data_IF_368309391998
#
_entry.id   IF_368309391998
#
_cell.length_a   1.000
_cell.length_b   1.000
_cell.length_c   1.000
_cell.angle_alpha   90.00
_cell.angle_beta   90.00
_cell.angle_gamma   90.00
#
_symmetry.space_group_name_H-M   'P 1'
#
loop_
_entity.id
_entity.type
_entity.pdbx_description
1 polymer ?
#
# COMPACT_ATOMS: atom_id res chain seq x y z
N UNK A 1 39.31 -45.13 -48.95
CA UNK A 1 39.50 -45.35 -47.44
C UNK A 1 40.74 -43.93 -46.78
N UNK A 2 41.65 -43.61 -47.64
CA UNK A 2 42.50 -42.60 -46.55
C UNK A 2 42.21 -41.37 -46.37
N UNK A 3 41.38 -40.64 -47.56
CA UNK A 3 40.70 -39.46 -47.19
C UNK A 3 39.71 -39.03 -46.28
N UNK A 4 39.25 -39.99 -45.67
CA UNK A 4 37.74 -39.70 -44.46
C UNK A 4 38.16 -39.53 -43.17
N UNK A 5 39.52 -40.34 -42.49
CA UNK A 5 40.08 -40.37 -41.83
C UNK A 5 41.00 -39.00 -41.86
N UNK A 6 41.41 -38.41 -42.90
CA UNK A 6 42.27 -36.77 -42.49
C UNK A 6 41.08 -36.38 -42.38
N UNK A 7 39.88 -36.13 -42.59
CA UNK A 7 38.85 -34.62 -42.76
C UNK A 7 38.44 -34.84 -41.05
N UNK A 8 38.19 -36.15 -40.47
CA UNK A 8 37.74 -36.08 -39.49
C UNK A 8 39.28 -35.92 -37.95
N UNK A 9 40.30 -36.06 -38.34
CA UNK A 9 41.41 -35.68 -36.93
C UNK A 9 41.09 -33.90 -37.30
N UNK A 10 41.29 -33.18 -38.93
CA UNK A 10 40.93 -32.02 -39.24
C UNK A 10 40.03 -31.28 -38.68
N UNK A 11 39.21 -32.15 -38.48
CA UNK A 11 37.43 -31.42 -37.58
C UNK A 11 37.88 -31.86 -36.39
N UNK A 12 38.32 -32.51 -35.74
CA UNK A 12 38.67 -32.70 -34.32
C UNK A 12 39.44 -31.94 -33.76
N UNK A 13 40.86 -31.23 -34.43
CA UNK A 13 42.19 -30.32 -34.19
C UNK A 13 41.16 -28.88 -34.38
N UNK A 14 40.49 -28.95 -35.53
CA UNK A 14 40.18 -27.31 -35.22
C UNK A 14 39.01 -26.97 -34.06
N UNK A 15 37.94 -28.18 -33.45
CA UNK A 15 37.32 -28.03 -32.41
C UNK A 15 38.01 -27.90 -30.87
N UNK A 16 39.58 -28.28 -31.17
CA UNK A 16 40.43 -28.20 -29.87
C UNK A 16 40.87 -27.18 -29.92
N UNK A 17 40.73 -26.30 -30.77
CA UNK A 17 41.35 -24.52 -30.92
C UNK A 17 40.73 -23.94 -30.55
N UNK A 18 39.16 -24.42 -30.12
CA UNK A 18 38.04 -22.83 -29.95
C UNK A 18 38.23 -22.70 -28.35
N UNK A 19 38.76 -22.06 -27.84
CA UNK A 19 39.56 -21.43 -26.28
C UNK A 19 38.11 -21.24 -26.38
N UNK A 20 37.32 -21.38 -25.16
CA UNK A 20 36.22 -21.23 -24.73
C UNK A 20 36.94 -20.40 -23.13
N UNK A 21 36.99 -19.45 -23.71
CA UNK A 21 37.00 -17.82 -22.49
C UNK A 21 35.53 -18.10 -21.58
N UNK A 22 35.61 -18.62 -20.54
CA UNK A 22 34.56 -18.41 -19.60
C UNK A 22 34.13 -17.13 -19.53
N UNK A 23 32.88 -16.49 -20.15
CA UNK A 23 32.31 -15.78 -19.82
C UNK A 23 31.34 -15.79 -19.00
N UNK A 24 32.13 -15.39 -18.02
CA UNK A 24 31.34 -14.90 -16.71
C UNK A 24 30.49 -13.97 -17.05
N UNK A 25 29.12 -14.51 -16.71
CA UNK A 25 28.17 -13.31 -16.32
C UNK A 25 28.53 -12.52 -15.03
N UNK A 26 28.59 -11.53 -15.51
CA UNK A 26 28.69 -10.28 -14.83
C UNK A 26 27.47 -10.33 -13.89
N UNK A 27 27.13 -10.40 -12.77
CA UNK A 27 25.52 -10.57 -11.84
C UNK A 27 25.42 -8.97 -11.94
N UNK A 28 25.40 -8.01 -12.66
CA UNK A 28 24.98 -6.91 -12.74
C UNK A 28 24.56 -6.90 -11.41
N UNK A 29 24.99 -6.04 -10.33
CA UNK A 29 24.77 -5.58 -9.00
C UNK A 29 23.26 -5.19 -9.08
N UNK A 30 22.28 -6.07 -8.81
CA UNK A 30 20.95 -4.86 -8.72
C UNK A 30 20.94 -4.01 -7.60
N UNK A 31 20.76 -2.74 -8.38
CA UNK A 31 20.71 -1.70 -7.33
C UNK A 31 19.62 -1.49 -5.74
N UNK A 32 20.23 -1.85 -4.43
CA UNK A 32 19.73 -2.26 -3.52
C UNK A 32 18.93 -0.87 -3.75
N UNK A 33 17.52 -1.43 -3.79
CA UNK A 33 16.16 -0.89 -3.91
C UNK A 33 15.50 -0.83 -2.54
N UNK A 34 15.79 0.19 -2.07
CA UNK A 34 15.41 0.60 -0.55
C UNK A 34 13.94 0.58 -0.18
N UNK A 35 12.95 0.04 -0.52
CA UNK A 35 11.76 -0.19 -0.85
C UNK A 35 11.18 -1.76 -1.29
N UNK A 36 10.89 -2.85 0.04
CA UNK A 36 10.25 -3.78 -0.83
C UNK A 36 8.69 -3.31 -1.26
N UNK A 37 9.11 -3.60 -2.84
CA UNK A 37 7.92 -3.76 -3.28
C UNK A 37 6.54 -4.32 -2.86
N UNK A 38 6.79 -4.91 -1.88
CA UNK A 38 5.66 -6.02 -1.30
C UNK A 38 5.22 -5.22 -0.53
N UNK A 39 3.72 -4.98 -0.75
CA UNK A 39 2.62 -4.20 0.18
C UNK A 39 2.22 -5.18 1.56
N UNK A 40 2.51 -4.46 2.59
CA UNK A 40 2.20 -5.49 4.13
C UNK A 40 0.63 -5.25 4.50
N UNK A 41 -0.13 -6.35 4.97
CA UNK A 41 -1.25 -5.53 5.36
C UNK A 41 -1.01 -6.33 7.34
N UNK A 42 -0.25 -5.96 7.87
CA UNK A 42 -0.17 -6.00 9.11
C UNK A 42 -1.51 -6.20 10.42
N UNK A 43 -1.51 -6.33 11.09
CA UNK A 43 -2.48 -6.51 11.90
C UNK A 43 -2.09 -4.72 12.86
N UNK A 44 -3.01 -4.33 13.88
CA UNK A 44 -2.92 -3.26 14.30
C UNK A 44 -1.95 -3.01 15.73
N UNK A 45 -2.12 -4.17 16.32
CA UNK A 45 -1.20 -4.75 17.36
C UNK A 45 0.19 -4.04 16.73
N UNK A 46 0.40 -5.22 15.41
CA UNK A 46 1.71 -4.90 15.19
C UNK A 46 2.21 -3.75 14.37
N UNK A 47 1.14 -3.06 14.04
CA UNK A 47 1.69 -1.54 12.89
C UNK A 47 1.89 -0.73 14.56
N UNK A 48 1.21 -0.78 15.40
CA UNK A 48 1.19 -0.15 17.27
C UNK A 48 2.90 0.25 17.18
N UNK A 49 3.43 -1.23 17.38
CA UNK A 49 5.07 -1.38 17.52
C UNK A 49 6.05 -0.54 16.39
N UNK A 50 5.46 -0.82 15.13
CA UNK A 50 6.06 -0.28 13.69
C UNK A 50 6.09 1.24 14.05
N UNK A 51 4.61 2.02 13.77
CA UNK A 51 4.46 3.14 13.82
C UNK A 51 4.05 3.99 15.25
N UNK A 52 5.28 3.73 16.56
CA UNK A 52 4.99 4.60 17.98
C UNK A 52 4.63 5.87 17.89
N UNK A 53 3.86 6.28 19.28
CA UNK A 53 3.92 8.31 18.64
C UNK A 53 4.50 8.48 18.88
N UNK A 54 4.49 9.91 17.69
CA UNK A 54 5.54 10.66 17.08
C UNK A 54 6.41 10.25 16.24
N UNK A 55 5.83 8.71 15.88
CA UNK A 55 6.54 8.68 14.33
C UNK A 55 6.07 9.53 13.42
N UNK A 56 6.86 9.84 12.05
CA UNK A 56 6.68 10.07 11.05
C UNK A 56 6.90 9.75 10.03
N UNK A 57 6.26 9.59 9.20
CA UNK A 57 6.13 8.86 7.90
C UNK A 57 5.13 9.08 6.88
N UNK A 58 5.15 8.71 5.57
CA UNK A 58 4.36 9.20 3.87
C UNK A 58 3.11 8.45 4.00
N UNK A 59 2.12 8.93 3.39
CA UNK A 59 1.12 8.66 3.13
C UNK A 59 0.77 8.62 1.87
N UNK A 60 0.38 7.82 0.81
CA UNK A 60 0.01 7.44 -0.64
C UNK A 60 -0.98 7.18 -0.72
N UNK A 61 -1.97 8.39 -1.15
CA UNK A 61 -3.74 7.83 -1.57
C UNK A 61 -3.02 7.12 -3.00
N UNK A 62 -4.18 5.89 -3.15
CA UNK A 62 -4.34 4.69 -3.80
C UNK A 62 -4.92 5.21 -5.02
N UNK A 63 -6.33 6.33 -5.23
CA UNK A 63 -6.79 6.54 -6.30
C UNK A 63 -5.83 7.41 -7.20
N UNK A 64 -5.64 8.36 -5.87
CA UNK A 64 -4.97 10.23 -6.69
C UNK A 64 -3.50 9.99 -6.68
N UNK A 65 -2.82 8.79 -6.33
CA UNK A 65 -1.04 8.77 -5.83
C UNK A 65 -0.25 10.04 -5.34
N UNK A 66 -1.29 11.09 -5.20
CA UNK A 66 -1.06 11.80 -4.25
C UNK A 66 -0.16 11.81 -2.89
N UNK A 67 0.84 11.78 -3.05
CA UNK A 67 1.38 11.73 -1.47
C UNK A 67 2.11 12.57 -0.43
N UNK A 68 1.65 12.90 0.74
CA UNK A 68 2.17 14.01 2.02
C UNK A 68 2.26 13.24 3.09
N UNK A 69 3.51 13.69 3.78
CA UNK A 69 3.59 13.87 5.42
C UNK A 69 3.34 13.96 6.39
N UNK A 70 2.92 12.85 7.12
CA UNK A 70 2.46 13.02 8.85
C UNK A 70 3.16 12.66 9.68
N UNK A 71 2.57 13.13 11.06
CA UNK A 71 3.01 12.67 12.44
C UNK A 71 2.08 11.91 12.95
N UNK A 72 2.19 10.69 13.64
CA UNK A 72 1.59 10.21 14.18
C UNK A 72 1.13 11.03 15.61
N UNK A 73 0.12 11.07 15.89
CA UNK A 73 0.08 12.26 17.54
C UNK A 73 -0.40 11.16 19.03
N UNK A 74 -1.55 10.26 18.17
CA UNK A 74 -2.68 9.47 19.52
C UNK A 74 -2.75 8.08 19.23
N UNK A 75 -3.77 7.83 19.25
CA UNK A 75 -4.75 7.07 19.01
C UNK A 75 -3.93 5.37 19.82
N UNK A 76 -5.66 4.74 20.42
CA UNK A 76 -4.96 3.26 20.75
C UNK A 76 -5.36 2.14 19.94
N UNK A 77 -6.44 2.48 19.41
CA UNK A 77 -7.17 1.15 18.33
C UNK A 77 -6.93 1.30 16.80
N UNK A 78 -6.55 2.72 16.83
CA UNK A 78 -5.86 3.36 15.14
C UNK A 78 -4.70 4.33 15.46
N UNK A 79 -4.43 5.07 14.16
CA UNK A 79 -3.40 5.94 14.56
C UNK A 79 -4.21 7.37 14.42
N UNK A 80 -3.80 8.01 15.44
CA UNK A 80 -4.67 9.78 15.27
C UNK A 80 -3.40 10.03 14.56
N UNK A 81 -3.12 10.83 12.88
CA UNK A 81 -2.17 11.62 12.66
C UNK A 81 -2.49 12.89 12.27
N UNK A 82 -1.34 13.68 12.23
CA UNK A 82 -1.69 15.22 11.94
C UNK A 82 -1.07 15.70 10.72
N UNK A 83 -0.79 15.94 9.68
CA UNK A 83 -0.12 16.79 8.50
C UNK A 83 1.20 17.06 9.09
N UNK A 84 2.41 16.78 8.53
CA UNK A 84 3.42 17.62 9.09
C UNK A 84 3.69 19.24 8.84
N UNK A 85 3.45 19.32 7.33
CA UNK A 85 3.59 20.91 6.96
C UNK A 85 2.56 21.35 6.29
N UNK A 86 1.78 22.74 6.53
CA UNK A 86 1.10 23.34 5.71
C UNK A 86 0.75 22.87 4.13
N UNK A 87 1.98 22.70 3.48
CA UNK A 87 2.15 22.04 2.29
C UNK A 87 1.46 20.39 2.26
N UNK A 88 1.95 19.65 3.13
CA UNK A 88 0.90 18.69 3.47
C UNK A 88 -0.12 18.49 3.71
N UNK A 89 -0.78 19.05 4.15
CA UNK A 89 -2.17 19.43 4.50
C UNK A 89 -3.00 19.85 3.21
N UNK A 90 -2.44 20.70 2.02
CA UNK A 90 -2.93 21.32 0.68
C UNK A 90 -2.93 20.05 0.36
N UNK A 91 -1.74 18.98 0.02
CA UNK A 91 -2.12 18.24 -0.40
C UNK A 91 -2.99 17.22 -0.21
N UNK A 92 -3.27 16.76 1.33
CA UNK A 92 -4.30 16.18 1.82
C UNK A 92 -5.19 16.45 1.55
N UNK A 93 -5.79 18.01 1.64
CA UNK A 93 -6.92 18.50 0.85
C UNK A 93 -7.11 18.42 0.00
N UNK A 94 -6.39 18.04 -1.68
CA UNK A 94 -6.39 18.09 -2.94
C UNK A 94 -7.18 16.29 -3.32
N UNK A 95 -6.05 15.75 -2.28
CA UNK A 95 -7.17 14.18 -1.90
C UNK A 95 -8.32 14.43 -2.06
N UNK A 96 -8.91 14.95 -1.24
CA UNK A 96 -10.51 15.04 -1.04
C UNK A 96 -11.25 16.39 -1.63
N UNK A 97 -10.39 16.49 -2.81
CA UNK A 97 -11.21 17.36 -3.96
C UNK A 97 -11.31 18.86 -3.24
N UNK A 98 -10.95 19.46 -2.86
CA UNK A 98 -10.26 20.65 -1.73
C UNK A 98 -11.74 21.20 -0.45
N UNK A 99 -11.85 19.52 -0.40
CA UNK A 99 -13.17 19.64 0.59
C UNK A 99 -12.39 18.75 1.74
N UNK A 100 -13.01 19.24 3.41
CA UNK A 100 -12.64 18.08 4.81
C UNK A 100 -14.05 16.95 4.18
N UNK A 101 -13.25 15.64 4.49
CA UNK A 101 -14.88 14.47 4.03
C UNK A 101 -14.30 13.51 5.12
N UNK A 102 -15.18 12.50 5.50
CA UNK A 102 -15.05 11.51 6.07
C UNK A 102 -15.14 10.79 5.71
N UNK A 103 -15.47 10.62 4.01
CA UNK A 103 -15.04 9.17 3.05
C UNK A 103 -13.67 8.81 3.36
N UNK A 104 -13.74 7.35 3.28
CA UNK A 104 -12.43 6.38 3.60
C UNK A 104 -12.12 6.38 2.61
N UNK A 105 -10.77 6.24 2.52
CA UNK A 105 -9.70 6.18 1.07
C UNK A 105 -9.30 4.98 1.25
N UNK A 106 -8.64 4.20 0.29
CA UNK A 106 -7.42 3.08 0.34
C UNK A 106 -6.07 3.95 0.89
N UNK A 107 -5.35 4.12 1.61
CA UNK A 107 -3.59 4.30 1.79
C UNK A 107 -2.67 3.49 1.39
N UNK A 108 -1.60 3.90 1.03
CA UNK A 108 -0.31 3.24 1.33
C UNK A 108 -0.05 4.03 2.44
N UNK A 109 1.14 3.29 3.96
CA UNK A 109 1.94 4.03 4.60
C UNK A 109 3.20 3.57 4.37
N UNK A 110 3.99 4.77 3.96
CA UNK A 110 5.35 4.58 3.23
C UNK A 110 6.03 4.66 5.32
N UNK A 111 6.87 3.79 5.59
CA UNK A 111 7.78 4.18 6.91
C UNK A 111 8.55 3.33 7.27
N UNK A 112 9.99 3.67 6.86
CA UNK A 112 11.41 2.72 6.91
C UNK A 112 10.95 2.05 5.81
N UNK A 113 11.37 0.73 5.54
CA UNK A 113 11.02 0.18 4.67
C UNK A 113 9.78 -0.94 4.50
N UNK A 114 9.22 0.07 4.81
CA UNK A 114 7.50 -1.25 5.19
C UNK A 114 6.59 -0.03 4.19
N UNK A 115 6.14 -1.02 3.10
CA UNK A 115 4.97 -0.43 2.50
C UNK A 115 3.51 -0.94 3.15
N UNK A 116 2.65 -0.06 3.81
CA UNK A 116 1.80 -0.87 4.52
C UNK A 116 0.32 -0.69 4.19
N UNK A 117 -0.54 -1.49 3.52
CA UNK A 117 -1.90 -1.45 3.30
C UNK A 117 -2.46 -0.40 4.24
N UNK A 118 -3.68 0.47 4.39
CA UNK A 118 -4.34 1.23 5.41
C UNK A 118 -5.16 1.93 5.07
N UNK A 119 -6.06 2.23 5.95
CA UNK A 119 -7.53 3.50 5.33
C UNK A 119 -7.22 4.25 5.94
N UNK A 120 -7.51 5.80 5.39
CA UNK A 120 -7.55 6.67 5.93
C UNK A 120 -9.21 7.81 5.90
N UNK A 121 -9.44 8.77 6.34
CA UNK A 121 -10.28 9.83 6.45
C UNK A 121 -9.87 10.90 6.43
N UNK A 122 -10.44 12.44 5.95
CA UNK A 122 -9.59 13.41 5.25
C UNK A 122 -10.35 14.39 6.30
N UNK A 123 -10.90 14.14 7.41
CA UNK A 123 -11.81 14.78 8.13
C UNK A 123 -11.67 15.63 9.23
N UNK A 124 -10.86 16.72 9.82
CA UNK A 124 -9.95 17.40 11.43
C UNK A 124 -10.74 17.13 12.10
N UNK A 125 -10.31 16.55 12.81
CA UNK A 125 -11.11 16.64 14.40
C UNK A 125 -10.13 16.14 15.59
N UNK A 126 -10.74 16.16 17.16
CA UNK A 126 -10.10 16.45 18.21
C UNK A 126 -8.85 17.48 18.01
N UNK A 127 -7.65 17.09 18.85
CA UNK A 127 -6.38 18.40 19.15
C UNK A 127 -5.80 18.03 17.98
N UNK A 128 -5.31 19.11 17.37
CA UNK A 128 -4.02 18.95 16.96
C UNK A 128 -3.13 19.75 17.37
N UNK A 129 -1.50 19.47 17.09
CA UNK A 129 -0.18 20.76 17.79
C UNK A 129 0.59 21.11 17.25
N UNK A 130 0.26 20.98 15.84
CA UNK A 130 1.31 21.45 14.64
C UNK A 130 0.63 22.36 14.34
N UNK A 131 1.55 23.66 13.71
CA UNK A 131 1.09 24.56 12.74
C UNK A 131 1.14 24.44 11.39
N UNK A 132 0.34 23.62 10.85
CA UNK A 132 0.44 23.14 9.59
C UNK A 132 -0.99 23.65 8.84
N UNK A 133 -1.85 24.28 9.35
CA UNK A 133 -3.28 24.94 8.84
C UNK A 133 -4.26 23.67 8.78
N UNK A 134 -4.15 22.32 9.28
CA UNK A 134 -4.58 21.60 9.78
C UNK A 134 -5.43 21.17 11.36
N UNK A 135 -6.85 22.35 11.35
CA UNK A 135 -6.98 22.01 12.88
C UNK A 135 -7.59 20.76 13.66
N UNK A 136 -6.63 19.93 14.05
CA UNK A 136 -6.76 18.33 14.31
C UNK A 136 -5.61 17.19 14.23
N UNK A 137 -6.14 16.51 14.25
CA UNK A 137 -6.02 15.04 13.74
C UNK A 137 -7.21 14.26 12.78
N UNK A 138 -6.54 13.60 12.04
CA UNK A 138 -7.37 12.73 11.62
C UNK A 138 -6.90 11.13 11.79
N UNK A 139 -8.10 10.03 11.46
CA UNK A 139 -7.32 8.53 11.69
C UNK A 139 -6.70 7.84 10.37
N UNK A 140 -5.88 7.04 10.91
CA UNK A 140 -5.64 5.77 9.52
C UNK A 140 -6.31 4.18 10.50
N UNK A 141 -6.98 3.73 9.60
CA UNK A 141 -7.13 2.26 10.22
C UNK A 141 -6.44 1.51 9.33
N UNK A 142 -6.22 0.60 10.34
CA UNK A 142 -5.04 -0.63 9.59
C UNK A 142 -5.97 -2.19 9.67
N UNK A 143 -5.45 -2.82 9.09
CA UNK A 143 -5.80 -4.66 9.67
C UNK A 143 -6.16 -4.58 10.81
N UNK A 144 -7.61 -4.88 11.37
CA UNK A 144 -8.56 -5.25 12.29
C UNK A 144 -8.72 -4.07 13.46
N UNK A 145 -8.06 -2.87 12.81
CA UNK A 145 -8.34 -1.54 13.59
C UNK A 145 -10.18 -1.24 14.06
N UNK A 146 -10.48 -0.72 15.48
CA UNK A 146 -11.80 -0.13 15.72
C UNK A 146 -11.65 1.18 15.78
N UNK A 147 -12.96 1.44 15.92
CA UNK A 147 -13.54 2.77 15.95
C UNK A 147 -13.47 3.55 17.19
N UNK A 148 -13.48 4.77 18.06
CA UNK A 148 -13.62 4.65 19.46
C UNK A 148 -15.01 4.53 19.92
N UNK A 149 -15.98 4.24 18.65
CA UNK A 149 -17.84 4.29 19.11
C UNK A 149 -18.16 2.40 19.73
N UNK A 150 -17.06 1.65 18.72
CA UNK A 150 -17.51 0.02 18.59
C UNK A 150 -16.15 -0.43 18.67
N UNK A 151 -16.36 -1.87 19.78
CA UNK A 151 -14.91 -2.84 19.75
C UNK A 151 -15.04 -3.83 18.40
N UNK A 152 -16.04 -3.72 17.64
CA UNK A 152 -16.45 -4.05 16.57
C UNK A 152 -15.75 -3.35 14.85
N UNK A 153 -14.57 -3.59 14.44
CA UNK A 153 -13.52 -3.18 13.01
C UNK A 153 -14.67 -2.21 11.85
N UNK A 154 -14.85 -1.39 11.52
CA UNK A 154 -15.51 -0.52 10.73
C UNK A 154 -15.10 -1.14 9.36
N UNK A 155 -16.55 -1.62 9.31
CA UNK A 155 -16.41 -2.54 7.78
C UNK A 155 -15.74 -1.48 6.27
N UNK A 156 -16.09 -0.25 6.36
CA UNK A 156 -16.04 0.62 5.59
C UNK A 156 -13.81 0.82 5.51
N UNK A 157 -13.40 0.81 6.33
CA UNK A 157 -12.15 1.12 6.96
C UNK A 157 -11.49 -0.43 5.99
N UNK A 158 -12.16 -1.60 6.87
CA UNK A 158 -11.22 -2.77 5.98
C UNK A 158 -11.64 -3.17 4.84
N UNK A 159 -12.49 -2.73 4.81
CA UNK A 159 -12.36 -2.95 2.66
C UNK A 159 -11.64 -1.97 2.28
N UNK A 160 -11.30 -0.42 2.77
CA UNK A 160 -10.17 -0.09 1.99
C UNK A 160 -8.56 -0.59 2.15
N UNK A 161 -8.74 -1.03 3.94
CA UNK A 161 -7.42 -1.94 3.78
C UNK A 161 -7.27 -3.04 2.87
N UNK A 162 -8.08 -3.60 2.54
CA UNK A 162 -7.99 -4.47 1.44
C UNK A 162 -8.01 -4.07 0.41
N UNK A 163 -8.56 -3.17 -0.41
CA UNK A 163 -8.09 -2.55 -1.55
C UNK A 163 -6.74 -1.87 -1.31
N UNK A 164 -6.32 -1.34 -0.57
CA UNK A 164 -5.15 -1.11 -1.07
C UNK A 164 -4.01 -2.49 -0.64
N UNK A 165 -4.53 -3.07 -0.22
CA UNK A 165 -3.34 -4.27 0.03
C UNK A 165 -3.63 -5.34 -1.70
N UNK A 166 -4.25 -5.03 -2.25
CA UNK A 166 -4.89 -5.66 -3.57
C UNK A 166 -5.69 -6.94 -2.96
N UNK A 167 -6.50 -6.99 -2.39
CA UNK A 167 -7.03 -8.25 -1.48
C UNK A 167 -8.48 -8.09 -1.50
N UNK A 168 -8.89 -7.05 -2.53
CA UNK A 168 -10.29 -7.00 -2.24
C UNK A 168 -11.23 -7.85 -3.11
N UNK A 169 -11.01 -8.40 -4.48
CA UNK A 169 -11.35 -9.16 -5.20
C UNK A 169 -11.31 -10.58 -4.51
N UNK A 170 -10.08 -11.37 -4.02
CA UNK A 170 -10.33 -12.39 -2.97
C UNK A 170 -10.97 -12.57 -1.90
N UNK A 171 -11.43 -11.39 -1.18
CA UNK A 171 -12.68 -11.03 0.07
C UNK A 171 -14.06 -11.36 -0.40
N UNK A 172 -14.19 -11.19 -2.03
CA UNK A 172 -15.42 -10.74 -2.67
C UNK A 172 -15.96 -12.23 -2.86
N UNK A 173 -14.93 -12.88 -3.45
CA UNK A 173 -14.76 -14.11 -4.06
C UNK A 173 -15.81 -15.22 -3.21
N UNK A 174 -15.09 -15.13 -1.66
CA UNK A 174 -15.40 -15.70 -0.48
C UNK A 174 -16.62 -15.54 0.19
N UNK A 175 -17.02 -13.82 -0.25
CA UNK A 175 -18.01 -13.37 0.67
C UNK A 175 -19.70 -14.19 0.58
N UNK A 176 -20.35 -14.31 1.52
CA UNK A 176 -21.69 -14.69 1.04
C UNK A 176 -22.69 -13.21 1.19
N UNK A 177 -23.70 -13.49 0.37
CA UNK A 177 -24.41 -13.05 -0.29
C UNK A 177 -25.25 -11.40 0.54
N UNK A 178 -25.13 -12.08 2.11
CA UNK A 178 -25.48 -11.29 3.01
C UNK A 178 -24.14 -10.03 3.28
N UNK A 179 -23.10 -10.52 3.17
CA UNK A 179 -21.71 -10.09 3.27
C UNK A 179 -21.35 -8.67 1.99
N UNK A 180 -22.09 -9.46 0.71
CA UNK A 180 -21.80 -8.53 -0.45
C UNK A 180 -23.11 -7.40 -0.42
N UNK A 181 -23.92 -7.92 0.28
CA UNK A 181 -24.85 -6.71 0.23
C UNK A 181 -24.58 -5.93 1.41
N UNK A 182 -24.02 -5.93 2.28
CA UNK A 182 -23.15 -4.96 3.39
C UNK A 182 -21.85 -4.05 2.74
N UNK A 183 -21.24 -4.98 1.35
CA UNK A 183 -20.05 -3.73 0.68
C UNK A 183 -20.87 -2.61 -0.32
N UNK A 184 -22.18 -3.41 -0.59
CA UNK A 184 -22.61 -2.67 -1.76
C UNK A 184 -23.17 -1.33 -1.03
N UNK A 185 -23.98 -1.57 0.25
CA UNK A 185 -24.47 -0.44 0.79
C UNK A 185 -23.54 1.09 1.65
N UNK A 186 -21.96 0.19 1.79
CA UNK A 186 -20.78 0.37 2.03
C UNK A 186 -20.44 1.26 1.23
N UNK A 187 -20.44 0.67 -0.29
CA UNK A 187 -20.18 1.81 -1.48
C UNK A 187 -20.48 2.59 -1.90
N UNK A 188 -22.01 2.53 -1.53
CA UNK A 188 -22.67 3.48 -1.79
C UNK A 188 -22.24 4.73 -0.63
N UNK A 189 -22.81 4.31 0.62
CA UNK A 189 -22.39 5.14 1.43
C UNK A 189 -21.22 6.26 1.45
N UNK A 190 -20.35 5.67 0.90
CA UNK A 190 -18.43 6.16 0.70
C UNK A 190 -18.45 6.72 -0.77
N UNK A 191 -19.53 6.60 -1.56
CA UNK A 191 -19.69 7.39 -3.01
C UNK A 191 -18.63 6.80 -3.95
N UNK A 192 -18.50 5.31 -3.85
CA UNK A 192 -16.56 4.71 -4.19
C UNK A 192 -17.29 3.54 -5.42
N UNK A 193 -17.12 4.61 -6.74
CA UNK A 193 -18.00 4.05 -7.61
C UNK A 193 -17.03 2.90 -8.21
N UNK A 194 -15.62 2.78 -8.10
CA UNK A 194 -14.54 1.88 -7.99
C UNK A 194 -15.10 0.30 -7.19
N UNK A 195 -15.45 0.47 -6.40
CA UNK A 195 -16.02 -0.54 -5.20
C UNK A 195 -17.35 -0.86 -6.19
N UNK A 196 -18.35 0.15 -6.36
CA UNK A 196 -19.23 -0.36 -6.98
C UNK A 196 -19.55 -1.14 -8.14
N UNK A 197 -18.23 -0.50 -8.93
CA UNK A 197 -18.12 -1.49 -9.91
C UNK A 197 -17.81 -2.68 -10.11
N UNK A 198 -16.64 -3.13 -8.98
CA UNK A 198 -16.02 -4.71 -8.79
C UNK A 198 -17.04 -5.37 -7.81
N UNK A 199 -18.47 -5.15 -7.54
CA UNK A 199 -19.19 -5.77 -7.34
C UNK A 199 -20.08 -6.06 -8.50
N UNK A 200 -20.45 -5.04 -8.98
CA UNK A 200 -21.33 -5.31 -10.44
C UNK A 200 -20.98 -6.04 -11.79
N UNK A 201 -19.44 -5.88 -11.82
CA UNK A 201 -19.05 -5.84 -13.44
C UNK A 201 -17.70 -7.29 -12.92
N UNK A 202 -18.27 -8.06 -11.84
CA UNK A 202 -17.11 -9.56 -11.72
C UNK A 202 -17.34 -9.99 -13.08
#
# INVERSE_FOLDING_TARGET
>A
MKKQGILLIISIIVLSLIKNEPTYAFEKEVPFFPISFRIEMPSWEEVNKIIPKQSKFQIIDVETGKSFNVQRRAGSNHADVQPLTKKDTEIMKKVYNDQWSWRRRAVLVLVNDHLIAASMNGMPHGGGVLQNGFSGHFCIHFWGSTTHRSKNPDLSHQLMVLKAAGKIEEYFKKATPYELLNVFMVAINNTDDELLKMIFFQ
#
